data_IF_970693002397
#
_entry.id   IF_970693002397
#
_cell.length_a   1.000
_cell.length_b   1.000
_cell.length_c   1.000
_cell.angle_alpha   90.00
_cell.angle_beta   90.00
_cell.angle_gamma   90.00
#
_symmetry.space_group_name_H-M   'P 1'
#
loop_
_entity.id
_entity.type
_entity.pdbx_description
1 polymer ?
#
# COMPACT_ATOMS: atom_id res chain seq x y z
N UNK A 1 14.29 62.19 -24.72
CA UNK A 1 14.93 61.11 -24.80
C UNK A 1 13.91 60.52 -23.45
N UNK A 2 13.46 58.97 -24.10
CA UNK A 2 12.77 58.28 -22.74
C UNK A 2 13.44 57.08 -22.58
N UNK A 3 13.77 56.90 -20.85
CA UNK A 3 14.49 56.02 -20.48
C UNK A 3 13.66 54.55 -20.23
N UNK A 4 14.37 53.95 -21.14
CA UNK A 4 13.59 52.34 -21.16
C UNK A 4 14.26 51.92 -19.66
N UNK A 5 13.14 51.03 -18.96
CA UNK A 5 13.52 50.43 -17.63
C UNK A 5 13.39 48.64 -18.35
N UNK A 6 14.37 48.12 -18.38
CA UNK A 6 14.36 46.43 -18.44
C UNK A 6 14.28 46.25 -17.08
N UNK A 7 12.98 45.34 -17.23
CA UNK A 7 12.76 44.65 -15.95
C UNK A 7 13.76 42.90 -15.89
N UNK A 8 14.23 42.92 -15.03
CA UNK A 8 14.85 41.77 -15.41
C UNK A 8 14.16 40.90 -14.41
N UNK A 9 13.89 40.24 -15.14
CA UNK A 9 12.72 38.95 -14.93
C UNK A 9 13.79 37.33 -14.25
N UNK A 10 13.84 37.49 -13.36
CA UNK A 10 15.19 36.16 -12.31
C UNK A 10 14.06 34.98 -12.30
N UNK A 11 14.34 33.79 -13.34
CA UNK A 11 14.03 33.11 -13.26
C UNK A 11 14.34 32.00 -11.85
N UNK A 12 13.88 32.19 -10.58
CA UNK A 12 14.61 31.18 -9.44
C UNK A 12 14.65 29.76 -10.01
N UNK A 13 15.52 28.86 -10.53
CA UNK A 13 15.46 27.14 -10.45
C UNK A 13 14.82 27.03 -9.11
N UNK A 14 13.69 25.95 -9.05
CA UNK A 14 13.65 25.28 -7.98
C UNK A 14 14.39 24.28 -7.51
N UNK A 15 15.72 24.43 -6.88
CA UNK A 15 16.50 23.41 -6.72
C UNK A 15 15.93 22.15 -5.84
N UNK A 16 15.28 20.97 -6.14
CA UNK A 16 14.65 20.06 -5.82
C UNK A 16 15.90 19.42 -4.35
N UNK A 17 14.95 19.96 -3.14
CA UNK A 17 16.32 19.81 -2.29
C UNK A 17 15.82 18.28 -2.08
N UNK A 18 16.93 17.24 -2.17
CA UNK A 18 16.46 15.94 -1.40
C UNK A 18 15.36 15.87 -0.11
N UNK A 19 14.73 15.35 -0.27
CA UNK A 19 13.34 15.14 0.89
C UNK A 19 14.36 14.81 1.93
N UNK A 20 14.35 15.31 3.74
CA UNK A 20 14.97 14.82 4.33
C UNK A 20 14.32 13.35 4.52
N UNK A 21 15.10 12.22 4.56
CA UNK A 21 14.63 10.52 5.00
C UNK A 21 14.27 10.87 6.51
N UNK A 22 13.28 10.91 6.88
CA UNK A 22 12.44 10.86 7.95
C UNK A 22 13.05 9.51 8.99
N UNK A 23 13.02 9.60 10.48
CA UNK A 23 13.17 8.60 11.28
C UNK A 23 12.42 7.93 10.54
N UNK A 24 12.82 6.12 10.85
CA UNK A 24 12.09 4.93 10.51
C UNK A 24 11.10 4.67 11.63
N UNK A 25 9.74 5.25 11.26
CA UNK A 25 8.78 4.47 12.13
C UNK A 25 9.10 3.23 12.68
N UNK A 26 9.61 3.13 14.17
CA UNK A 26 10.01 1.35 14.45
C UNK A 26 8.80 1.13 14.57
N UNK A 27 8.24 -0.26 13.68
CA UNK A 27 7.22 -0.78 13.97
C UNK A 27 7.48 -2.11 14.68
N UNK A 28 7.08 -2.40 15.83
CA UNK A 28 7.72 -3.82 16.58
C UNK A 28 6.54 -5.19 16.06
N UNK A 29 6.46 -5.41 15.00
CA UNK A 29 5.48 -6.74 14.99
C UNK A 29 6.55 -8.17 14.50
N UNK A 30 5.90 -9.05 15.25
CA UNK A 30 6.28 -10.98 14.66
C UNK A 30 6.52 -10.84 13.65
N UNK A 31 7.15 -10.82 12.68
CA UNK A 31 7.35 -10.86 10.75
C UNK A 31 7.71 -12.52 10.73
N UNK A 32 7.40 -13.43 11.77
CA UNK A 32 7.63 -14.87 11.49
C UNK A 32 6.85 -15.47 10.79
N UNK A 33 6.76 -16.58 9.82
CA UNK A 33 5.62 -17.06 9.39
C UNK A 33 4.49 -17.20 9.60
N UNK A 34 4.36 -17.60 11.25
CA UNK A 34 3.52 -17.74 11.73
C UNK A 34 2.91 -16.88 11.80
N UNK A 35 2.86 -15.25 12.66
CA UNK A 35 2.32 -14.42 12.67
C UNK A 35 1.52 -14.32 11.42
N UNK A 36 1.78 -14.77 9.91
CA UNK A 36 1.15 -14.47 8.82
C UNK A 36 0.11 -15.61 8.76
N UNK A 37 0.08 -16.83 9.72
CA UNK A 37 -0.64 -17.93 9.38
C UNK A 37 -2.53 -17.47 9.89
N UNK A 38 -2.03 -16.37 10.64
CA UNK A 38 -3.71 -15.46 10.68
C UNK A 38 -4.14 -14.78 10.18
N UNK A 39 -3.67 -14.17 9.22
CA UNK A 39 -4.55 -13.61 7.57
C UNK A 39 -5.78 -14.34 7.57
N UNK A 40 -6.89 -13.85 6.77
CA UNK A 40 -7.92 -14.29 6.69
C UNK A 40 -7.12 -15.13 5.11
N UNK A 41 -7.85 -16.46 4.90
CA UNK A 41 -7.89 -16.95 3.78
C UNK A 41 -7.61 -16.10 2.75
N UNK A 42 -6.71 -15.99 2.20
CA UNK A 42 -6.38 -15.20 1.20
C UNK A 42 -5.43 -16.01 0.01
N UNK A 43 -5.20 -15.67 -1.34
CA UNK A 43 -4.45 -16.41 -2.08
C UNK A 43 -2.79 -16.34 -1.38
N UNK A 44 -2.34 -17.15 -1.52
CA UNK A 44 -0.90 -17.33 -0.10
C UNK A 44 0.44 -16.33 -1.60
N UNK A 45 -0.18 -15.80 -2.68
CA UNK A 45 0.75 -15.16 -3.08
C UNK A 45 1.03 -13.67 -2.82
N UNK A 46 -0.10 -13.45 -2.32
CA UNK A 46 0.14 -12.00 -1.89
C UNK A 46 0.57 -11.75 0.02
N UNK A 47 -0.11 -12.48 0.56
CA UNK A 47 0.56 -12.46 2.23
C UNK A 47 2.38 -12.70 1.75
N UNK A 48 2.52 -14.12 0.99
CA UNK A 48 3.96 -13.68 1.03
C UNK A 48 4.71 -13.03 0.04
N UNK A 49 4.02 -12.18 -0.63
CA UNK A 49 4.71 -10.79 -1.26
C UNK A 49 4.73 -9.74 -0.30
N UNK A 50 4.17 -9.49 1.01
CA UNK A 50 3.87 -8.66 1.92
C UNK A 50 4.65 -9.48 2.75
N UNK A 51 5.02 -10.35 2.95
CA UNK A 51 6.18 -11.00 3.93
C UNK A 51 7.70 -10.54 3.13
N UNK A 52 7.63 -10.73 1.89
CA UNK A 52 8.82 -10.45 0.81
C UNK A 52 9.20 -8.90 0.73
N UNK A 53 7.76 -8.05 0.68
CA UNK A 53 8.51 -6.55 0.79
C UNK A 53 8.95 -6.25 1.94
N UNK A 54 8.84 -7.22 3.26
CA UNK A 54 9.19 -6.82 4.78
C UNK A 54 7.97 -6.02 5.55
N UNK A 55 6.94 -6.00 4.93
CA UNK A 55 5.55 -5.61 5.58
C UNK A 55 5.42 -6.44 7.22
N UNK A 56 5.46 -6.17 8.20
CA UNK A 56 4.65 -7.04 9.21
C UNK A 56 3.52 -7.08 9.08
N UNK A 57 2.91 -8.13 10.11
CA UNK A 57 1.47 -8.78 10.25
C UNK A 57 0.81 -7.44 10.66
N UNK A 58 -0.12 -7.16 10.31
CA UNK A 58 -0.81 -6.11 11.42
C UNK A 58 -1.75 -6.88 12.44
N UNK A 59 -1.93 -7.78 11.71
CA UNK A 59 -3.01 -8.85 12.93
C UNK A 59 -2.28 -8.92 14.55
N UNK A 60 -3.05 -9.28 15.60
CA UNK A 60 -2.17 -9.22 16.68
C UNK A 60 -1.31 -8.10 17.00
N UNK A 61 -1.09 -7.13 16.41
CA UNK A 61 -0.43 -5.78 16.19
C UNK A 61 -0.62 -4.89 17.77
N UNK A 62 0.80 -5.07 18.40
CA UNK A 62 0.46 -4.22 19.99
C UNK A 62 0.85 -2.54 19.41
N UNK A 63 -0.27 -1.71 19.19
CA UNK A 63 0.15 -0.20 18.91
C UNK A 63 0.25 0.15 20.03
N UNK A 64 0.97 1.58 20.06
CA UNK A 64 0.59 2.53 20.97
C UNK A 64 -0.30 3.18 21.52
N UNK A 65 -1.04 4.07 22.66
CA UNK A 65 -2.12 4.59 22.48
C UNK A 65 -2.51 5.18 21.53
N UNK A 66 -3.76 5.95 20.86
CA UNK A 66 -3.81 6.90 19.96
C UNK A 66 -2.88 6.63 18.51
N UNK A 67 -2.09 5.25 18.09
CA UNK A 67 -1.84 5.28 16.91
C UNK A 67 -3.00 4.63 16.29
N UNK A 68 -2.95 4.64 14.77
CA UNK A 68 -4.04 3.79 13.78
C UNK A 68 -3.08 3.40 12.53
N UNK A 69 -2.49 1.87 12.65
CA UNK A 69 -2.05 1.40 10.90
C UNK A 69 -2.94 1.64 10.00
N UNK A 70 -2.59 1.86 9.03
CA UNK A 70 -3.64 1.36 7.76
C UNK A 70 -2.51 0.60 6.52
N UNK A 71 -2.59 -0.65 5.95
CA UNK A 71 -1.99 -0.97 5.21
C UNK A 71 -2.98 -1.28 3.88
N UNK A 72 -2.34 -0.70 2.89
CA UNK A 72 -3.28 -1.01 1.67
C UNK A 72 -2.31 -2.04 0.12
N UNK A 73 -2.50 -3.09 0.12
CA UNK A 73 -1.68 -3.52 -0.68
C UNK A 73 -2.67 -3.51 -2.22
N UNK A 74 -1.79 -3.27 -3.22
CA UNK A 74 -2.09 -3.56 -4.40
C UNK A 74 -1.19 -5.02 -5.14
N UNK A 75 -1.88 -6.07 -5.27
CA UNK A 75 -1.17 -7.07 -6.40
C UNK A 75 -1.80 -6.60 -7.86
N UNK A 76 -0.84 -5.80 -8.34
CA UNK A 76 -1.39 -5.92 -9.73
C UNK A 76 -0.62 -7.05 -10.54
N UNK A 77 -2.02 -6.89 -11.78
CA UNK A 77 -1.57 -8.38 -12.73
C UNK A 77 -0.72 -7.59 -13.39
N UNK A 78 0.59 -8.19 -13.78
CA UNK A 78 1.76 -8.20 -14.92
C UNK A 78 2.24 -6.86 -14.68
N UNK A 79 2.27 -6.24 -13.30
CA UNK A 79 3.27 -5.35 -12.46
C UNK A 79 3.71 -5.46 -11.04
N UNK A 80 4.73 -4.11 -11.23
CA UNK A 80 5.44 -4.91 -9.52
C UNK A 80 3.95 -4.54 -8.66
N UNK A 81 3.72 -5.40 -7.19
CA UNK A 81 3.25 -5.11 -6.34
C UNK A 81 3.28 -3.90 -5.71
N UNK A 82 2.25 -3.18 -5.07
CA UNK A 82 2.86 -2.36 -4.11
C UNK A 82 2.15 -2.04 -2.72
N UNK A 83 3.11 -1.81 -1.59
CA UNK A 83 2.32 -1.84 -0.05
C UNK A 83 2.59 -0.26 0.08
N UNK A 84 1.27 0.42 0.57
CA UNK A 84 1.14 1.56 0.80
C UNK A 84 1.16 1.29 2.25
N UNK A 85 1.98 1.80 3.57
CA UNK A 85 1.52 1.92 4.93
C UNK A 85 1.12 3.06 5.31
N UNK A 86 0.32 3.41 5.94
CA UNK A 86 0.03 4.87 6.59
C UNK A 86 -0.33 4.77 8.01
N UNK A 87 0.80 5.31 8.54
CA UNK A 87 1.29 5.23 9.95
C UNK A 87 0.50 6.72 10.74
N UNK A 88 -0.15 6.79 11.42
CA UNK A 88 -0.99 7.62 12.01
C UNK A 88 -0.65 7.59 13.63
N UNK A 89 0.42 8.47 14.06
CA UNK A 89 0.42 8.68 15.68
C UNK A 89 -0.07 9.90 15.60
N UNK A 90 -0.18 10.16 17.41
CA UNK A 90 -0.94 11.65 18.02
C UNK A 90 -0.01 12.59 17.42
N UNK A 91 0.99 12.52 17.37
CA UNK A 91 2.14 13.69 17.38
C UNK A 91 3.01 14.06 15.61
N UNK A 92 2.55 12.72 14.68
CA UNK A 92 3.23 12.69 13.41
C UNK A 92 2.30 11.66 12.51
N UNK A 93 2.71 11.47 10.84
CA UNK A 93 2.36 10.44 10.60
C UNK A 93 3.46 10.52 9.42
N UNK A 94 3.16 9.35 9.13
CA UNK A 94 4.06 8.96 7.74
C UNK A 94 3.56 8.04 7.32
N UNK A 95 3.59 7.88 5.44
CA UNK A 95 3.82 6.57 4.60
C UNK A 95 4.26 5.98 4.40
N UNK A 96 5.09 4.75 4.48
CA UNK A 96 5.88 4.18 3.62
C UNK A 96 4.84 3.93 2.63
N UNK A 97 5.94 3.19 1.54
CA UNK A 97 5.72 2.92 0.29
C UNK A 97 6.96 1.54 -0.01
N UNK A 98 6.18 0.45 -0.42
CA UNK A 98 7.74 -0.91 -1.23
C UNK A 98 6.59 -1.34 -2.16
N UNK A 99 7.34 -1.19 -3.43
CA UNK A 99 7.22 -1.68 -4.62
C UNK A 99 7.92 -2.97 -5.05
N UNK A 100 7.44 -3.76 -5.26
CA UNK A 100 8.15 -5.25 -5.61
C UNK A 100 7.61 -5.63 -6.35
N UNK A 101 8.49 -6.31 -7.43
CA UNK A 101 8.54 -7.03 -8.99
C UNK A 101 8.66 -8.30 -8.40
N UNK A 102 7.72 -8.91 -8.47
CA UNK A 102 7.52 -10.56 -8.30
C UNK A 102 8.41 -11.03 -9.61
N UNK A 103 9.33 -12.13 -8.68
CA UNK A 103 9.92 -12.52 -9.94
C UNK A 103 9.11 -13.90 -10.84
N UNK A 104 9.07 -14.01 -12.00
CA UNK A 104 7.87 -14.51 -13.01
C UNK A 104 7.18 -16.12 -12.78
N UNK A 105 8.67 -16.71 -12.04
CA UNK A 105 8.54 -18.31 -11.48
C UNK A 105 7.60 -18.67 -11.16
N UNK A 106 6.32 -18.52 -11.26
CA UNK A 106 4.97 -19.31 -10.72
C UNK A 106 5.67 -20.65 -11.68
N UNK A 107 6.37 -21.76 -10.77
CA UNK A 107 6.60 -22.85 -11.37
C UNK A 107 4.99 -23.53 -10.83
N UNK A 108 4.06 -23.64 -11.78
CA UNK A 108 2.69 -24.63 -11.27
C UNK A 108 3.70 -25.66 -11.51
N UNK A 109 3.84 -26.76 -10.03
CA UNK A 109 4.22 -28.02 -9.68
C UNK A 109 2.72 -28.29 -10.11
N UNK A 110 3.06 -29.62 -11.02
CA UNK A 110 1.72 -30.44 -11.87
C UNK A 110 1.81 -31.34 -9.66
N UNK A 111 0.35 -31.29 -9.21
CA UNK A 111 -0.12 -31.91 -7.98
C UNK A 111 0.57 -33.04 -7.75
N UNK A 112 1.43 -33.32 -6.87
CA UNK A 112 2.35 -34.48 -6.61
C UNK A 112 0.95 -36.03 -6.82
N UNK A 113 1.39 -37.65 -6.36
CA UNK A 113 0.50 -38.33 -6.92
C UNK A 113 -0.28 -38.48 -5.30
N UNK A 114 -0.49 -37.47 -4.76
CA UNK A 114 -1.24 -37.34 -3.42
C UNK A 114 -2.14 -36.28 -3.49
N UNK A 115 -2.50 -35.35 -4.82
CA UNK A 115 -3.20 -34.46 -5.18
C UNK A 115 -2.87 -32.45 -3.99
N UNK A 116 -1.74 -33.13 -3.62
CA UNK A 116 -0.84 -31.85 -2.87
C UNK A 116 -0.19 -31.19 -3.93
N UNK A 117 -0.52 -30.16 -4.07
CA UNK A 117 0.59 -29.07 -4.57
C UNK A 117 1.32 -28.39 -3.12
N UNK A 118 2.31 -28.49 -3.25
CA UNK A 118 3.69 -27.89 -2.51
C UNK A 118 2.88 -26.56 -3.21
N UNK A 119 2.57 -25.97 -2.08
CA UNK A 119 2.33 -24.31 -2.22
C UNK A 119 3.38 -23.59 -3.83
N UNK A 120 3.21 -23.16 -4.72
CA UNK A 120 3.88 -22.66 -5.97
C UNK A 120 5.39 -22.15 -4.98
N UNK A 121 6.45 -22.88 -5.08
CA UNK A 121 7.68 -22.33 -4.38
C UNK A 121 7.93 -20.78 -5.14
N UNK A 122 7.14 -19.62 -4.83
CA UNK A 122 7.62 -18.14 -4.91
C UNK A 122 8.71 -17.81 -4.97
N UNK A 123 9.82 -18.03 -6.47
CA UNK A 123 10.78 -17.08 -6.18
C UNK A 123 10.67 -15.45 -5.11
N UNK A 124 11.57 -15.17 -4.25
CA UNK A 124 11.22 -14.34 -3.90
C UNK A 124 11.06 -12.97 -4.71
N UNK A 125 9.91 -12.23 -4.82
CA UNK A 125 10.24 -10.61 -5.70
C UNK A 125 11.62 -9.71 -5.44
N UNK A 126 11.90 -9.03 -5.96
CA UNK A 126 12.79 -7.73 -6.51
C UNK A 126 12.30 -6.66 -5.60
N UNK A 127 12.57 -6.17 -4.31
CA UNK A 127 12.13 -4.69 -4.06
C UNK A 127 12.86 -3.66 -5.47
N UNK A 128 12.28 -3.05 -5.81
CA UNK A 128 12.44 -1.88 -7.10
C UNK A 128 12.17 -0.49 -6.07
N UNK A 129 11.43 -0.34 -5.08
CA UNK A 129 11.48 0.72 -4.73
C UNK A 129 10.93 0.65 -2.96
N UNK A 130 11.56 0.91 -2.31
CA UNK A 130 11.17 1.39 -0.83
C UNK A 130 11.62 2.84 0.09
N UNK A 131 10.26 3.79 0.28
CA UNK A 131 10.28 4.94 0.96
C UNK A 131 9.68 5.37 2.01
N UNK A 132 10.11 6.30 2.65
CA UNK A 132 9.35 6.62 4.27
C UNK A 132 8.93 8.12 4.46
N UNK A 133 7.82 8.68 3.87
CA UNK A 133 8.12 10.03 4.09
C UNK A 133 6.77 10.30 5.00
N UNK A 134 8.03 11.36 5.78
CA UNK A 134 6.64 11.80 6.90
C UNK A 134 5.95 13.05 6.35
N UNK A 135 4.53 12.91 7.06
CA UNK A 135 3.67 13.75 6.33
C UNK A 135 3.39 15.47 7.46
N UNK A 136 2.93 16.45 6.60
CA UNK A 136 2.67 17.34 7.49
C UNK A 136 1.21 17.28 8.32
N UNK A 137 1.24 17.90 9.29
CA UNK A 137 -0.16 17.86 10.06
C UNK A 137 -1.59 18.06 9.19
N UNK A 138 -1.14 18.79 8.05
CA UNK A 138 -2.59 19.23 7.69
C UNK A 138 -2.73 17.85 6.65
N UNK A 139 -2.07 17.19 5.80
CA UNK A 139 -2.28 16.49 5.07
C UNK A 139 -2.64 15.15 5.70
N UNK A 140 -1.65 14.99 6.90
CA UNK A 140 -2.33 13.82 7.81
C UNK A 140 -3.68 13.46 8.32
N UNK A 141 -4.18 14.76 8.96
CA UNK A 141 -5.50 15.52 8.75
C UNK A 141 -6.61 15.05 8.02
N UNK A 142 -6.18 15.56 6.35
CA UNK A 142 -6.81 15.25 5.49
C UNK A 142 -6.96 14.12 5.21
N UNK A 143 -6.05 12.95 5.19
CA UNK A 143 -6.15 11.50 4.73
C UNK A 143 -7.12 11.12 5.52
N UNK A 144 -6.31 11.12 7.04
CA UNK A 144 -7.66 10.73 7.83
C UNK A 144 -9.24 11.08 7.72
N UNK A 145 -9.47 12.30 7.39
CA UNK A 145 -11.55 12.39 7.28
C UNK A 145 -11.41 11.83 6.01
N UNK A 146 -10.49 11.48 4.81
CA UNK A 146 -10.87 11.31 3.56
C UNK A 146 -11.07 9.43 3.74
N UNK A 147 -10.31 8.62 4.83
CA UNK A 147 -10.23 7.57 4.86
C UNK A 147 -11.85 7.25 5.73
N UNK A 148 -12.42 7.90 6.89
CA UNK A 148 -13.22 7.87 7.55
C UNK A 148 -14.68 8.30 6.83
N UNK A 149 -14.92 8.84 5.66
CA UNK A 149 -15.57 9.20 5.26
C UNK A 149 -16.23 8.41 4.37
N UNK A 150 -14.83 7.86 3.55
CA UNK A 150 -15.44 6.36 2.56
C UNK A 150 -15.79 5.58 3.30
N UNK A 151 -16.05 5.55 4.76
CA UNK A 151 -16.55 4.13 5.19
C UNK A 151 -15.64 2.68 4.60
N UNK A 152 -14.68 2.93 4.38
CA UNK A 152 -14.04 1.53 4.10
C UNK A 152 -14.35 0.06 4.90
N UNK A 153 -14.52 0.51 6.36
CA UNK A 153 -14.46 -0.68 6.96
C UNK A 153 -15.94 -1.01 7.09
N UNK A 154 -16.71 -0.56 6.45
CA UNK A 154 -18.03 -0.79 6.70
C UNK A 154 -18.76 -2.01 5.39
N UNK A 155 -17.25 -1.93 4.45
CA UNK A 155 -17.70 -2.51 2.82
C UNK A 155 -17.32 -3.66 3.41
N UNK A 156 -18.28 -4.88 2.81
CA UNK A 156 -17.93 -6.67 3.02
C UNK A 156 -16.97 -7.19 1.86
N UNK A 157 -16.23 -7.54 1.98
CA UNK A 157 -15.29 -8.30 1.34
C UNK A 157 -16.08 -8.75 0.10
N UNK A 158 -15.45 -9.27 -0.59
CA UNK A 158 -15.99 -10.09 -1.87
C UNK A 158 -15.22 -11.04 -2.28
N UNK A 159 -15.14 -12.13 -2.61
CA UNK A 159 -14.21 -13.11 -3.53
C UNK A 159 -15.26 -14.54 -3.80
N UNK A 160 -15.17 -14.57 -5.31
CA UNK A 160 -14.28 -14.30 -6.50
C UNK A 160 -14.53 -13.77 -7.52
N UNK A 161 -13.84 -13.01 -8.56
CA UNK A 161 -14.02 -12.89 -9.87
C UNK A 161 -13.70 -11.38 -10.73
N UNK A 162 -12.60 -10.82 -10.58
CA UNK A 162 -11.62 -9.90 -10.94
C UNK A 162 -11.36 -10.32 -12.79
N UNK A 163 -11.72 -9.33 -13.66
CA UNK A 163 -11.38 -9.79 -15.03
C UNK A 163 -10.27 -9.47 -15.57
N UNK A 164 -9.59 -8.68 -14.48
CA UNK A 164 -8.33 -7.77 -14.83
C UNK A 164 -6.68 -8.75 -14.05
N UNK A 165 -7.53 -9.23 -13.00
CA UNK A 165 -6.75 -10.03 -11.72
C UNK A 165 -6.03 -9.01 -10.21
N UNK A 166 -6.53 -7.59 -10.80
CA UNK A 166 -5.90 -6.94 -9.40
C UNK A 166 -6.41 -7.07 -8.43
N UNK A 167 -5.61 -7.26 -7.26
CA UNK A 167 -6.37 -7.75 -5.66
C UNK A 167 -5.82 -6.18 -5.12
N UNK A 168 -6.91 -5.60 -4.55
CA UNK A 168 -6.85 -4.78 -3.58
C UNK A 168 -7.19 -5.17 -2.32
N UNK A 169 -6.06 -4.98 -1.28
CA UNK A 169 -6.49 -5.03 0.19
C UNK A 169 -5.77 -3.96 1.12
N UNK A 170 -6.83 -3.68 1.83
CA UNK A 170 -6.74 -2.97 2.70
C UNK A 170 -7.00 -4.04 4.40
N UNK A 171 -6.13 -3.30 5.14
CA UNK A 171 -5.66 -3.70 6.63
C UNK A 171 -5.82 -2.24 7.55
N UNK A 172 -6.58 -2.63 8.99
CA UNK A 172 -6.38 -1.39 9.62
C UNK A 172 -6.26 -2.45 10.74
N UNK A 173 -5.21 -1.54 11.83
CA UNK A 173 -4.98 -1.65 13.24
C UNK A 173 -5.36 -0.17 13.67
N UNK A 174 -6.30 -0.67 14.75
CA UNK A 174 -6.09 0.67 15.92
C UNK A 174 -6.71 0.49 17.67
N UNK A 175 -7.36 1.11 17.84
CA UNK A 175 -7.78 0.65 19.41
C UNK A 175 -9.17 0.20 19.44
N UNK A 176 -9.96 -0.23 18.01
CA UNK A 176 -10.95 -0.88 18.16
C UNK A 176 -10.29 -2.28 17.61
N UNK A 177 -9.20 -2.83 17.31
CA UNK A 177 -8.19 -3.55 17.08
C UNK A 177 -8.43 -4.02 15.56
N UNK A 178 -8.62 -5.01 14.89
CA UNK A 178 -7.75 -5.46 13.27
C UNK A 178 -9.21 -5.24 12.36
N UNK A 179 -9.14 -4.56 11.24
CA UNK A 179 -10.17 -4.73 10.17
C UNK A 179 -9.31 -5.30 8.70
N UNK A 180 -10.24 -5.96 8.15
CA UNK A 180 -9.86 -6.75 7.08
C UNK A 180 -10.86 -6.13 5.94
N UNK A 181 -10.46 -5.73 4.61
CA UNK A 181 -11.53 -6.12 3.77
C UNK A 181 -10.48 -5.87 2.43
N UNK A 182 -10.98 -6.74 1.28
CA UNK A 182 -10.55 -7.06 0.10
C UNK A 182 -11.22 -7.10 -0.82
N UNK A 183 -11.05 -6.80 -2.51
CA UNK A 183 -11.52 -7.12 -3.41
C UNK A 183 -10.93 -6.88 -4.40
N UNK A 184 -11.46 -7.79 -5.82
CA UNK A 184 -10.64 -7.70 -7.25
C UNK A 184 -11.07 -6.86 -7.69
N UNK A 185 -10.40 -5.76 -8.38
CA UNK A 185 -10.91 -4.53 -9.89
C UNK A 185 -11.84 -4.01 -9.04
N UNK A 186 -11.66 -3.28 -7.95
CA UNK A 186 -12.82 -2.16 -7.43
C UNK A 186 -12.42 -1.23 -8.66
N UNK A 187 -13.61 -0.40 -8.63
CA UNK A 187 -14.05 0.64 -9.45
C UNK A 187 -14.62 1.80 -9.26
N UNK A 188 -14.75 2.59 -10.03
CA UNK A 188 -15.59 3.89 -9.38
C UNK A 188 -17.30 3.68 -9.47
N UNK A 189 -17.74 2.49 -10.24
CA UNK A 189 -18.92 2.05 -10.17
C UNK A 189 -19.50 0.96 -9.21
N UNK A 190 -18.40 0.07 -8.93
CA UNK A 190 -18.21 -0.87 -8.28
C UNK A 190 -17.20 -1.12 -7.34
N UNK A 191 -17.50 -1.01 -6.07
CA UNK A 191 -16.24 -0.60 -4.71
C UNK A 191 -15.54 0.67 -4.77
N UNK A 192 -16.45 1.80 -5.39
CA UNK A 192 -15.84 2.92 -5.35
C UNK A 192 -15.14 3.29 -3.85
N UNK A 193 -15.59 2.81 -2.85
CA UNK A 193 -14.96 3.01 -1.18
C UNK A 193 -13.42 2.87 -1.18
N UNK A 194 -12.88 1.41 -2.13
CA UNK A 194 -12.15 0.73 -1.73
C UNK A 194 -11.33 1.99 -3.00
N UNK A 195 -12.10 1.89 -3.96
CA UNK A 195 -11.04 2.62 -5.26
C UNK A 195 -10.58 3.83 -4.95
N UNK A 196 -11.40 4.45 -4.29
CA UNK A 196 -11.30 5.97 -3.51
C UNK A 196 -10.38 6.21 -2.96
N UNK A 197 -10.13 4.75 -1.90
CA UNK A 197 -9.60 4.69 -0.66
C UNK A 197 -7.58 4.70 -1.14
N UNK A 198 -7.64 3.66 -1.68
CA UNK A 198 -6.74 3.39 -2.57
C UNK A 198 -5.63 4.23 -3.64
N UNK A 199 -6.48 5.14 -4.77
CA UNK A 199 -6.20 6.00 -5.55
C UNK A 199 -5.40 7.02 -4.14
N UNK A 200 -6.41 7.81 -3.22
CA UNK A 200 -5.82 8.51 -2.55
C UNK A 200 -4.47 8.41 -1.74
N UNK A 201 -4.40 6.56 -1.36
CA UNK A 201 -3.31 6.17 -0.40
C UNK A 201 -1.66 6.31 -1.95
N UNK A 202 -2.22 5.99 -2.65
CA UNK A 202 -1.30 5.92 -3.77
C UNK A 202 -0.89 7.23 -4.29
N UNK A 203 -1.86 8.01 -4.58
CA UNK A 203 -1.45 9.66 -4.72
C UNK A 203 -0.33 10.00 -3.73
N UNK A 204 -0.42 9.79 -2.53
CA UNK A 204 -0.08 9.93 -1.02
C UNK A 204 1.14 9.57 -1.46
N UNK A 205 1.51 8.28 -1.69
CA UNK A 205 2.28 7.65 -1.47
C UNK A 205 3.43 8.21 -3.19
N UNK A 206 2.87 8.60 -4.06
CA UNK A 206 3.13 8.80 -5.04
C UNK A 206 4.10 7.80 -5.85
N UNK A 207 3.20 6.38 -5.94
CA UNK A 207 2.83 5.88 -6.47
C UNK A 207 2.00 5.10 -7.52
N UNK A 208 1.58 6.71 -7.74
CA UNK A 208 0.01 6.15 -9.40
C UNK A 208 1.10 5.83 -10.69
N UNK A 209 0.65 4.73 -10.89
CA UNK A 209 0.89 4.32 -12.52
C UNK A 209 1.35 5.58 -13.14
N UNK A 210 2.73 5.38 -13.82
CA UNK A 210 2.57 6.74 -15.45
C UNK A 210 1.64 5.90 -16.33
N UNK A 211 0.74 6.58 -16.75
CA UNK A 211 0.35 6.61 -18.10
C UNK A 211 -1.59 6.32 -17.80
N UNK A 212 -2.22 6.69 -18.90
CA UNK A 212 -3.87 6.45 -18.76
C UNK A 212 -4.83 5.07 -19.02
N UNK A 213 -4.01 4.30 -18.73
CA UNK A 213 -4.32 2.89 -18.63
C UNK A 213 -3.75 2.29 -17.62
N UNK A 214 -3.26 2.25 -16.56
CA UNK A 214 -2.63 1.89 -15.45
C UNK A 214 -3.80 1.94 -14.00
N UNK A 215 -4.71 2.29 -14.43
CA UNK A 215 -5.75 1.66 -13.29
C UNK A 215 -6.81 1.17 -13.23
N UNK A 216 -6.90 0.74 -14.71
CA UNK A 216 -8.02 -0.31 -15.12
C UNK A 216 -7.36 -1.93 -15.18
#
# INVERSE_FOLDING_TARGET
>A
MPTSSLLLLTIGAAACTSRPEGPAVVYSADTSRAAYSQLPDSFDYVTTAVRQMGEPPLVGAKLRPGTTVIRFVWARSFHPYVAVRFVMEPKQCAVITTEMKPEETISLRTPDSAGLSEAAATTPGKIIRQDSVPLLAGDCKAMRTTLERLGLWQVKSRTPGGLDGSDWRFERVDANGYSFVQRWSPNAQEGHELWSAGLALLKMANALPSGPRALY
#
